data_IF_735410004267
#
_entry.id   IF_735410004267
#
_cell.length_a   1.000
_cell.length_b   1.000
_cell.length_c   1.000
_cell.angle_alpha   90.00
_cell.angle_beta   90.00
_cell.angle_gamma   90.00
#
_symmetry.space_group_name_H-M   'P 1'
#
loop_
_entity.id
_entity.type
_entity.pdbx_description
1 polymer ?
#
# COMPACT_ATOMS: atom_id res chain seq x y z
N UNK A 1 -1.26 -23.63 74.81
CA UNK A 1 -1.93 -22.43 75.55
C UNK A 1 -2.33 -21.13 74.41
N UNK A 2 -3.88 -21.08 74.29
CA UNK A 2 -4.47 -19.89 74.78
C UNK A 2 -3.90 -18.69 73.45
N UNK A 3 -5.31 -19.03 72.70
CA UNK A 3 -6.25 -17.72 72.44
C UNK A 3 -5.85 -16.53 72.05
N UNK A 4 -5.82 -15.55 70.93
CA UNK A 4 -7.42 -14.87 70.98
C UNK A 4 -7.38 -14.28 69.97
N UNK A 5 -8.96 -14.00 69.53
CA UNK A 5 -9.71 -13.68 68.21
C UNK A 5 -10.28 -12.44 68.53
N UNK A 6 -10.33 -11.39 67.45
CA UNK A 6 -11.21 -10.24 67.41
C UNK A 6 -10.89 -9.47 66.18
N UNK A 7 -11.71 -9.91 64.86
CA UNK A 7 -12.80 -9.65 64.44
C UNK A 7 -13.44 -7.71 64.64
N UNK A 8 -13.16 -7.39 63.40
CA UNK A 8 -13.94 -6.01 63.52
C UNK A 8 -14.14 -5.63 61.79
N UNK A 9 -15.67 -5.63 61.54
CA UNK A 9 -16.22 -5.70 60.60
C UNK A 9 -16.69 -4.56 60.13
N UNK A 10 -16.12 -3.70 58.86
CA UNK A 10 -16.44 -2.79 58.14
C UNK A 10 -17.41 -3.25 56.75
N UNK A 11 -17.80 -4.06 55.92
CA UNK A 11 -18.45 -3.67 54.78
C UNK A 11 -19.23 -2.44 54.70
N UNK A 12 -18.63 -1.74 53.59
CA UNK A 12 -19.43 -1.08 52.82
C UNK A 12 -19.58 -0.89 51.48
N UNK A 13 -20.38 -1.56 51.01
CA UNK A 13 -20.28 -1.83 49.51
C UNK A 13 -20.39 -0.61 48.52
N UNK A 14 -19.92 0.01 47.63
CA UNK A 14 -20.08 0.72 46.84
C UNK A 14 -20.22 0.10 45.60
N UNK A 15 -21.54 -0.69 45.32
CA UNK A 15 -21.82 -0.78 43.82
C UNK A 15 -21.80 0.39 43.35
N UNK A 16 -21.09 1.13 42.37
CA UNK A 16 -21.53 1.78 41.21
C UNK A 16 -21.62 0.69 40.05
N UNK A 17 -22.92 0.01 39.41
CA UNK A 17 -23.49 0.18 38.88
C UNK A 17 -23.78 1.11 37.54
N UNK A 18 -22.66 1.53 37.00
CA UNK A 18 -23.04 2.50 36.07
C UNK A 18 -23.06 1.54 35.05
N UNK A 19 -24.53 2.09 34.15
CA UNK A 19 -24.92 1.41 32.86
C UNK A 19 -23.99 1.50 31.89
N UNK A 20 -23.90 0.28 31.22
CA UNK A 20 -23.38 0.02 29.80
C UNK A 20 -22.99 1.27 28.77
N UNK A 21 -21.77 1.39 28.02
CA UNK A 21 -21.87 1.51 27.04
C UNK A 21 -20.43 1.29 26.89
N UNK A 22 -19.46 1.08 27.57
CA UNK A 22 -18.19 1.02 27.26
C UNK A 22 -17.23 0.46 26.18
N UNK A 23 -18.30 -1.21 25.95
CA UNK A 23 -18.18 -2.22 24.79
C UNK A 23 -18.60 -1.29 23.63
N UNK A 24 -19.33 -0.45 23.26
CA UNK A 24 -20.10 0.42 22.28
C UNK A 24 -18.66 1.21 22.34
N UNK A 25 -18.19 1.96 22.85
CA UNK A 25 -17.38 3.27 22.54
C UNK A 25 -15.95 2.50 22.25
N UNK A 26 -15.60 1.54 22.90
CA UNK A 26 -14.24 1.08 22.82
C UNK A 26 -14.35 0.10 20.76
N UNK A 27 -15.45 -0.50 20.84
CA UNK A 27 -15.60 -1.06 19.43
C UNK A 27 -16.28 0.04 18.36
N UNK A 28 -16.63 1.27 18.65
CA UNK A 28 -16.67 2.59 18.01
C UNK A 28 -15.48 2.93 17.62
N UNK A 29 -14.51 3.01 18.52
CA UNK A 29 -13.38 3.11 18.56
C UNK A 29 -12.50 2.97 17.79
N UNK A 30 -12.40 1.46 18.16
CA UNK A 30 -11.77 0.50 16.83
C UNK A 30 -12.33 0.45 15.56
N UNK A 31 -13.34 0.60 15.39
CA UNK A 31 -14.20 0.22 14.08
C UNK A 31 -14.31 1.97 13.84
N UNK A 32 -13.69 3.06 14.27
CA UNK A 32 -13.60 4.24 13.64
C UNK A 32 -12.04 4.37 13.22
N UNK A 33 -10.93 4.12 14.38
CA UNK A 33 -9.71 3.52 13.87
C UNK A 33 -9.54 2.53 12.51
N UNK A 34 -10.54 1.26 12.71
CA UNK A 34 -9.99 0.55 11.22
C UNK A 34 -10.88 1.22 9.97
N UNK A 35 -11.55 2.51 10.12
CA UNK A 35 -12.48 2.97 9.21
C UNK A 35 -11.50 4.19 8.80
N UNK A 36 -10.48 5.11 9.96
CA UNK A 36 -9.47 6.05 9.58
C UNK A 36 -8.37 5.37 8.49
N UNK A 37 -8.34 4.04 9.19
CA UNK A 37 -7.51 3.03 8.76
C UNK A 37 -7.71 2.46 7.13
N UNK A 38 -9.18 2.20 7.12
CA UNK A 38 -9.77 2.31 5.56
C UNK A 38 -10.39 3.61 4.67
N UNK A 39 -9.77 4.48 5.11
CA UNK A 39 -10.34 5.62 3.87
C UNK A 39 -9.04 5.42 3.17
N UNK A 40 -9.02 4.80 1.90
CA UNK A 40 -7.84 5.13 1.25
C UNK A 40 -8.40 6.27 0.47
N UNK A 41 -7.42 7.31 0.63
CA UNK A 41 -7.35 8.24 -0.38
C UNK A 41 -7.70 7.83 -1.65
N UNK A 42 -9.03 8.23 -2.08
CA UNK A 42 -9.36 7.76 -3.50
C UNK A 42 -9.54 9.07 -4.55
N UNK A 43 -8.85 8.64 -5.42
CA UNK A 43 -8.75 9.54 -6.52
C UNK A 43 -8.52 8.88 -7.73
N UNK A 44 -9.50 10.23 -8.58
CA UNK A 44 -9.95 9.45 -9.90
C UNK A 44 -9.12 10.64 -11.06
N UNK A 45 -8.46 9.64 -11.48
CA UNK A 45 -7.47 10.20 -12.91
C UNK A 45 -8.03 10.62 -14.19
N UNK A 46 -9.13 10.20 -14.23
CA UNK A 46 -10.22 10.78 -15.59
C UNK A 46 -9.47 12.43 -15.45
N UNK A 47 -9.55 13.01 -14.60
CA UNK A 47 -9.39 14.70 -14.81
C UNK A 47 -7.72 14.68 -15.42
N UNK A 48 -7.14 13.68 -15.97
CA UNK A 48 -5.84 13.45 -16.72
C UNK A 48 -6.33 12.62 -17.65
N UNK A 49 -7.35 12.30 -18.29
CA UNK A 49 -7.83 11.28 -19.21
C UNK A 49 -7.28 10.01 -19.23
N UNK A 50 -6.93 9.52 -17.88
CA UNK A 50 -6.63 8.28 -17.72
C UNK A 50 -7.88 7.16 -16.43
N UNK A 51 -8.01 6.19 -17.36
CA UNK A 51 -9.30 6.14 -16.93
C UNK A 51 -9.29 4.63 -15.38
N UNK A 52 -8.91 5.21 -14.70
CA UNK A 52 -8.04 4.76 -13.53
C UNK A 52 -8.28 5.31 -12.29
N UNK A 53 -8.46 5.00 -11.37
CA UNK A 53 -8.76 5.43 -9.89
C UNK A 53 -7.49 4.82 -9.07
N UNK A 54 -6.72 5.92 -8.03
CA UNK A 54 -5.83 5.30 -6.94
C UNK A 54 -6.54 5.05 -5.65
N UNK A 55 -6.05 4.25 -5.17
CA UNK A 55 -6.79 4.38 -3.56
C UNK A 55 -5.65 3.96 -3.16
N UNK A 56 -5.14 4.96 -2.40
CA UNK A 56 -3.71 5.22 -1.41
C UNK A 56 -3.97 4.82 0.11
N UNK A 57 -3.01 3.88 0.33
CA UNK A 57 -3.07 3.27 1.68
C UNK A 57 -3.61 4.53 2.94
N UNK A 58 -4.27 3.85 3.81
CA UNK A 58 -4.91 4.88 4.85
C UNK A 58 -3.52 5.19 5.29
N UNK A 59 -2.90 6.55 6.08
CA UNK A 59 -2.52 7.02 6.71
C UNK A 59 -1.07 7.31 5.98
N UNK A 60 -1.15 7.43 4.37
CA UNK A 60 -0.29 7.91 3.37
C UNK A 60 -0.74 10.06 3.52
N UNK A 61 0.40 10.86 3.21
CA UNK A 61 0.42 12.14 2.96
C UNK A 61 -1.19 11.94 1.39
N UNK A 62 -1.53 12.85 1.11
CA UNK A 62 -2.58 13.91 0.16
C UNK A 62 -1.36 13.43 -0.66
N UNK A 63 -2.08 12.34 -2.05
CA UNK A 63 -1.36 12.32 -3.48
C UNK A 63 -0.33 13.51 -4.13
N UNK A 64 0.35 13.69 -4.35
CA UNK A 64 1.06 14.78 -5.55
C UNK A 64 0.82 13.77 -7.12
N UNK A 65 0.23 14.77 -7.61
CA UNK A 65 -0.09 13.89 -9.43
C UNK A 65 0.57 15.35 -10.37
N UNK A 66 1.76 14.91 -11.03
CA UNK A 66 2.19 15.57 -12.08
C UNK A 66 2.75 14.50 -13.45
N UNK A 67 1.89 15.64 -14.08
CA UNK A 67 2.13 14.89 -15.80
C UNK A 67 3.72 15.07 -16.45
N UNK A 68 4.41 14.53 -16.62
CA UNK A 68 5.81 14.25 -16.93
C UNK A 68 5.65 14.02 -18.85
N UNK A 69 5.63 15.52 -18.80
CA UNK A 69 5.39 15.56 -21.04
C UNK A 69 7.04 15.15 -21.79
N UNK A 70 7.79 15.27 -21.28
CA UNK A 70 9.36 14.73 -21.68
C UNK A 70 9.10 13.26 -21.70
N UNK A 71 8.30 13.01 -20.59
CA UNK A 71 8.45 11.26 -20.51
C UNK A 71 7.17 10.49 -20.87
N UNK A 72 5.65 11.26 -21.39
CA UNK A 72 4.99 11.01 -21.59
C UNK A 72 4.57 9.90 -20.57
N UNK A 73 4.50 10.49 -19.02
CA UNK A 73 3.92 9.46 -17.94
C UNK A 73 3.36 10.25 -17.10
N UNK A 74 2.00 9.78 -16.09
CA UNK A 74 1.84 10.51 -14.82
C UNK A 74 2.73 9.69 -13.24
N UNK A 75 3.37 11.25 -13.30
CA UNK A 75 3.94 10.40 -11.90
C UNK A 75 2.92 10.69 -10.53
N UNK A 76 2.70 9.54 -9.55
CA UNK A 76 1.89 10.17 -8.58
C UNK A 76 3.41 9.64 -7.26
N UNK A 77 2.99 11.15 -6.27
CA UNK A 77 4.01 10.60 -5.33
C UNK A 77 2.68 10.96 -3.63
N UNK A 78 3.23 9.90 -2.46
CA UNK A 78 2.73 10.35 -1.33
C UNK A 78 3.22 9.85 -0.88
N UNK A 79 3.89 10.62 0.22
CA UNK A 79 5.04 10.39 1.17
C UNK A 79 6.34 10.13 0.70
N UNK A 80 6.94 9.24 1.72
CA UNK A 80 8.01 8.26 1.27
C UNK A 80 7.61 6.86 0.44
N UNK A 81 6.60 6.44 1.11
CA UNK A 81 6.37 5.08 0.89
C UNK A 81 5.41 4.84 -0.05
N UNK A 82 5.45 5.85 -1.07
CA UNK A 82 4.24 5.71 -2.52
C UNK A 82 4.52 6.50 -3.22
N UNK A 83 5.45 6.10 -4.18
CA UNK A 83 5.31 6.52 -5.12
C UNK A 83 5.40 5.89 -6.70
N UNK A 84 4.81 6.09 -7.66
CA UNK A 84 4.41 5.40 -8.87
C UNK A 84 4.48 6.02 -10.19
N UNK A 85 4.32 5.77 -11.13
CA UNK A 85 4.26 6.54 -12.43
C UNK A 85 2.98 5.40 -13.63
N UNK A 86 2.01 6.44 -14.32
CA UNK A 86 1.33 5.26 -15.25
C UNK A 86 1.76 6.16 -16.70
N UNK A 87 1.88 4.72 -17.73
CA UNK A 87 1.71 5.32 -18.98
C UNK A 87 0.87 4.51 -19.52
N UNK A 88 0.44 5.32 -21.17
CA UNK A 88 0.01 4.15 -21.43
C UNK A 88 0.43 3.99 -22.78
N UNK A 89 0.61 2.57 -22.92
CA UNK A 89 1.31 1.76 -23.76
C UNK A 89 0.66 0.15 -24.01
N UNK A 90 1.14 -0.31 -24.70
CA UNK A 90 1.11 -2.10 -24.49
C UNK A 90 1.64 -2.94 -23.65
N UNK A 91 1.23 -3.51 -23.16
CA UNK A 91 1.72 -4.64 -22.00
C UNK A 91 2.96 -5.21 -23.08
N UNK A 92 3.96 -5.30 -22.08
CA UNK A 92 5.24 -5.76 -22.32
C UNK A 92 6.48 -6.39 -21.20
N UNK A 93 5.46 -7.65 -20.94
CA UNK A 93 5.72 -7.95 -19.78
C UNK A 93 6.76 -9.10 -20.11
N UNK A 94 7.12 -10.12 -21.34
CA UNK A 94 8.22 -10.69 -21.70
C UNK A 94 9.02 -9.65 -22.22
N UNK A 95 9.01 -8.50 -23.01
CA UNK A 95 10.25 -7.82 -22.75
C UNK A 95 10.88 -7.63 -21.48
N UNK A 96 9.64 -6.68 -20.41
CA UNK A 96 10.57 -6.74 -19.41
C UNK A 96 11.53 -7.70 -18.47
N UNK A 97 10.80 -8.90 -18.62
CA UNK A 97 11.55 -10.34 -18.23
C UNK A 97 12.53 -10.60 -19.15
N UNK A 98 12.69 -10.87 -20.00
CA UNK A 98 14.07 -10.23 -20.58
C UNK A 98 15.08 -9.74 -20.15
N UNK A 99 14.62 -8.27 -20.48
CA UNK A 99 15.66 -7.68 -19.57
C UNK A 99 16.04 -7.81 -18.55
N UNK A 100 15.39 -8.72 -17.24
CA UNK A 100 15.91 -8.47 -16.38
C UNK A 100 16.58 -9.91 -16.28
N UNK A 101 16.67 -10.59 -17.15
CA UNK A 101 17.73 -11.81 -16.94
C UNK A 101 18.52 -11.68 -17.39
N UNK A 102 19.23 -10.25 -18.21
CA UNK A 102 20.03 -9.93 -18.98
C UNK A 102 20.96 -8.64 -18.20
N UNK A 103 20.27 -8.63 -17.03
CA UNK A 103 20.87 -7.31 -16.25
C UNK A 103 21.93 -8.18 -15.96
N UNK A 104 23.27 -7.73 -16.14
CA UNK A 104 24.55 -8.03 -16.00
C UNK A 104 25.34 -7.31 -14.37
N UNK A 105 24.31 -6.17 -14.20
CA UNK A 105 24.70 -5.65 -13.12
C UNK A 105 24.07 -6.09 -11.82
N UNK A 106 22.65 -6.65 -11.91
CA UNK A 106 21.94 -6.83 -10.80
C UNK A 106 21.35 -8.25 -10.71
N UNK A 107 21.39 -8.83 -9.86
CA UNK A 107 20.82 -10.72 -9.83
C UNK A 107 19.36 -10.11 -9.02
N UNK A 108 18.51 -10.45 -10.23
CA UNK A 108 16.98 -9.99 -10.40
C UNK A 108 16.11 -11.50 -9.55
N UNK A 109 15.13 -11.58 -8.43
CA UNK A 109 14.11 -12.80 -8.59
C UNK A 109 13.03 -12.22 -8.52
N UNK A 110 12.01 -13.51 -9.25
CA UNK A 110 10.88 -12.71 -9.01
C UNK A 110 10.29 -13.32 -8.02
N UNK A 111 9.20 -12.57 -7.65
CA UNK A 111 8.43 -12.35 -6.24
C UNK A 111 7.52 -13.19 -5.92
N UNK A 112 6.68 -12.17 -7.41
CA UNK A 112 4.88 -12.61 -7.56
C UNK A 112 4.73 -12.67 -9.28
N UNK A 113 4.23 -13.34 -9.53
CA UNK A 113 4.14 -13.42 -10.84
C UNK A 113 2.14 -13.82 -11.38
N UNK A 114 2.00 -12.59 -12.37
CA UNK A 114 0.25 -13.16 -13.06
C UNK A 114 0.63 -12.51 -14.68
N UNK A 115 -0.40 -12.62 -15.32
CA UNK A 115 -0.60 -12.22 -16.66
C UNK A 115 -0.22 -10.76 -16.64
N UNK A 116 -0.65 -10.31 -15.93
CA UNK A 116 -0.74 -8.87 -15.92
C UNK A 116 0.31 -8.03 -14.18
N UNK A 117 0.66 -9.09 -13.89
CA UNK A 117 1.82 -8.08 -12.77
C UNK A 117 2.92 -8.57 -12.49
N UNK A 118 4.09 -8.38 -12.50
CA UNK A 118 5.27 -8.70 -12.05
C UNK A 118 5.81 -8.06 -11.01
N UNK A 119 6.00 -8.82 -9.68
CA UNK A 119 7.04 -8.12 -8.28
C UNK A 119 8.26 -8.57 -8.45
N UNK A 120 9.58 -8.12 -8.34
CA UNK A 120 10.80 -8.65 -8.19
C UNK A 120 11.16 -8.17 -7.63
N UNK A 121 12.65 -8.58 -6.84
CA UNK A 121 13.75 -8.09 -6.38
C UNK A 121 15.02 -8.57 -7.05
N UNK A 122 15.46 -6.81 -7.16
CA UNK A 122 17.04 -6.62 -7.30
C UNK A 122 18.13 -6.54 -5.79
N UNK A 123 18.84 -6.82 -6.55
CA UNK A 123 20.13 -6.92 -5.41
C UNK A 123 21.76 -6.91 -6.34
N UNK A 124 22.28 -6.06 -5.72
CA UNK A 124 23.95 -5.98 -6.39
C UNK A 124 24.81 -7.27 -5.77
N UNK A 125 25.16 -7.97 -6.42
CA UNK A 125 25.89 -9.27 -6.34
C UNK A 125 27.43 -8.88 -5.72
N UNK A 126 28.32 -8.02 -4.87
CA UNK A 126 28.91 -7.39 -4.97
C UNK A 126 28.33 -6.60 -3.21
N UNK A 127 27.14 -6.57 -3.29
CA UNK A 127 26.80 -5.85 -1.80
C UNK A 127 25.16 -6.47 -1.91
N UNK A 128 25.40 -7.31 -1.36
CA UNK A 128 23.80 -8.20 -1.03
C UNK A 128 23.06 -7.30 0.00
N UNK A 129 23.41 -6.19 0.80
CA UNK A 129 22.98 -4.64 1.50
C UNK A 129 21.93 -4.15 0.67
N UNK A 130 22.41 -3.93 -0.62
CA UNK A 130 21.69 -3.44 -1.42
C UNK A 130 20.42 -4.26 -2.09
N UNK A 131 19.23 -3.88 -1.70
CA UNK A 131 17.87 -4.83 -2.00
C UNK A 131 17.29 -3.75 -2.22
N UNK A 132 16.47 -4.10 -3.61
CA UNK A 132 15.13 -3.02 -4.20
C UNK A 132 14.31 -4.46 -4.29
N UNK A 133 13.64 -3.83 -4.42
CA UNK A 133 11.61 -4.04 -4.74
C UNK A 133 11.20 -3.27 -5.90
N UNK A 134 10.91 -3.89 -7.22
CA UNK A 134 9.93 -3.20 -7.57
C UNK A 134 8.69 -4.29 -8.23
N UNK A 135 7.36 -3.32 -9.26
CA UNK A 135 6.83 -4.14 -9.79
C UNK A 135 6.51 -3.40 -11.20
N UNK A 136 5.76 -4.23 -11.95
CA UNK A 136 5.49 -3.62 -13.40
C UNK A 136 3.80 -4.57 -13.21
N UNK A 137 3.48 -3.32 -13.64
CA UNK A 137 1.36 -3.85 -13.59
C UNK A 137 0.83 -3.37 -15.03
N UNK A 138 0.30 -4.09 -15.85
CA UNK A 138 -0.82 -3.68 -16.81
C UNK A 138 -2.07 -3.59 -16.72
N UNK A 139 -3.16 -2.73 -16.58
CA UNK A 139 -4.29 -2.18 -16.75
C UNK A 139 -5.11 -2.48 -17.83
N UNK A 140 -5.97 -3.14 -18.37
CA UNK A 140 -6.34 -2.79 -20.09
C UNK A 140 -8.17 -2.04 -19.28
N UNK A 141 -8.17 -1.00 -20.26
CA UNK A 141 -9.47 -0.45 -19.97
C UNK A 141 -10.41 0.14 -20.71
N UNK A 142 -10.92 -0.73 -21.62
CA UNK A 142 -11.51 -0.30 -23.03
C UNK A 142 -10.34 -0.98 -23.94
N UNK A 143 -10.16 -0.40 -25.08
CA UNK A 143 -9.34 -0.72 -26.25
C UNK A 143 -7.82 0.10 -25.23
N UNK A 144 -7.41 0.66 -24.35
CA UNK A 144 -6.50 1.38 -23.90
C UNK A 144 -5.71 0.19 -22.80
N UNK A 145 -4.30 0.26 -23.00
CA UNK A 145 -3.55 -0.08 -21.81
C UNK A 145 -2.49 0.68 -21.13
N UNK A 146 -2.48 0.61 -20.34
CA UNK A 146 -1.94 1.42 -19.21
C UNK A 146 -0.84 0.49 -18.16
N UNK A 147 0.29 0.57 -18.70
CA UNK A 147 1.75 -0.09 -17.60
C UNK A 147 2.08 1.31 -16.21
N UNK A 148 1.57 0.37 -15.18
CA UNK A 148 1.98 1.14 -13.58
C UNK A 148 3.01 0.33 -13.25
N UNK A 149 4.12 1.11 -12.78
CA UNK A 149 5.43 0.36 -12.03
C UNK A 149 5.83 1.72 -10.78
N UNK A 150 6.53 0.97 -9.89
CA UNK A 150 7.28 2.41 -8.90
C UNK A 150 7.98 3.31 -9.62
N UNK A 151 8.65 4.22 -9.29
CA UNK A 151 9.30 5.25 -9.24
C UNK A 151 10.37 4.61 -8.89
N UNK A 152 11.86 4.61 -9.65
CA UNK A 152 12.73 3.87 -9.95
C UNK A 152 13.90 5.56 -9.03
N UNK A 153 13.03 6.11 -8.89
CA UNK A 153 13.77 7.78 -8.29
C UNK A 153 13.70 7.41 -6.99
N UNK A 154 14.50 8.19 -5.90
CA UNK A 154 14.51 8.06 -4.34
C UNK A 154 14.64 7.28 -3.60
N UNK A 155 14.40 6.76 -2.38
CA UNK A 155 14.04 6.06 -1.27
C UNK A 155 14.28 4.61 -2.03
N UNK A 156 14.62 3.95 -1.59
CA UNK A 156 14.52 2.08 -1.66
C UNK A 156 13.07 2.04 -1.03
N UNK A 157 11.75 1.24 -1.99
CA UNK A 157 10.11 0.63 -1.14
C UNK A 157 11.04 -0.27 -1.13
N UNK A 158 9.83 -0.74 0.49
CA UNK A 158 10.19 -2.33 0.94
C UNK A 158 9.34 -3.39 -0.12
N UNK A 159 8.95 -4.30 0.28
CA UNK A 159 8.34 -5.53 -0.69
C UNK A 159 7.19 -4.97 -0.37
N UNK A 160 6.52 -4.36 1.09
CA UNK A 160 5.06 -4.32 1.16
C UNK A 160 4.39 -2.85 0.42
N UNK A 161 5.71 -1.93 0.63
CA UNK A 161 5.08 -0.93 0.04
C UNK A 161 4.78 -1.06 -1.59
N UNK A 162 5.75 -1.95 -2.41
CA UNK A 162 5.32 -2.24 -3.61
C UNK A 162 4.22 -2.71 -3.81
N UNK A 163 3.73 -4.02 -3.03
CA UNK A 163 2.82 -4.63 -3.32
C UNK A 163 1.22 -3.39 -3.01
N UNK A 164 1.45 -2.60 -2.24
CA UNK A 164 0.65 -1.72 -1.81
C UNK A 164 0.64 -1.30 -2.96
N UNK A 165 1.25 -0.37 -3.74
CA UNK A 165 1.34 0.50 -5.23
C UNK A 165 0.86 -0.37 -5.89
N UNK A 166 0.89 -1.39 -6.42
CA UNK A 166 0.41 -2.32 -7.10
C UNK A 166 -1.12 -2.47 -6.85
N UNK A 167 -1.14 -2.77 -6.27
CA UNK A 167 -2.97 -2.89 -5.52
C UNK A 167 -3.64 -1.87 -5.59
N UNK A 168 -3.02 -0.66 -5.33
CA UNK A 168 -3.41 0.97 -5.16
C UNK A 168 -4.56 1.02 -6.63
N UNK A 169 -3.63 0.94 -7.92
CA UNK A 169 -4.47 1.79 -8.88
C UNK A 169 -5.53 0.36 -9.62
N UNK A 170 -6.56 1.21 -9.80
CA UNK A 170 -7.34 0.11 -10.19
C UNK A 170 -8.75 1.18 -11.52
N UNK A 171 -9.05 -0.18 -12.57
CA UNK A 171 -9.95 0.36 -13.77
C UNK A 171 -11.10 1.40 -12.45
N UNK A 172 -11.64 2.48 -13.30
CA UNK A 172 -12.43 3.05 -12.87
C UNK A 172 -13.90 2.22 -12.79
N UNK A 173 -14.35 1.80 -13.79
CA UNK A 173 -15.28 0.90 -14.20
C UNK A 173 -15.36 0.00 -13.12
N UNK A 174 -14.73 -0.50 -12.30
CA UNK A 174 -14.52 -1.39 -11.08
C UNK A 174 -15.57 -0.53 -10.51
N UNK A 175 -16.27 -0.01 -10.38
CA UNK A 175 -17.03 0.83 -8.94
C UNK A 175 -18.17 0.47 -9.64
#
# INVERSE_FOLDING_TARGET
MKQSILISLTTVAFIQASCGDGRFDAAKRMAAAEDSARSAARTDLSVHQIPLVLEIPGGAPSPSIVWKDAAGKLEVRAGDHYALEIQEAPSDMAGIKADLDRDLLKRNSIVEETPDLLVYRSEFPDDTTLVFHHFHRSITVGTRTFQVSDTRNGTPFTLEDVRAMAASVLPREAL
#
